data_IF_077531309932
#
_entry.id   IF_077531309932
#
_cell.length_a   1.000
_cell.length_b   1.000
_cell.length_c   1.000
_cell.angle_alpha   90.00
_cell.angle_beta   90.00
_cell.angle_gamma   90.00
#
_symmetry.space_group_name_H-M   'P 1'
#
loop_
_entity.id
_entity.type
_entity.pdbx_description
1 polymer ?
#
# COMPACT_ATOMS: atom_id res chain seq x y z
N UNK A 1 4.90 -0.33 -23.26
CA UNK A 1 4.01 -0.68 -22.65
C UNK A 1 4.86 -1.90 -21.52
N UNK A 2 5.19 -2.03 -20.50
CA UNK A 2 5.77 -2.82 -19.47
C UNK A 2 5.48 -4.14 -19.56
N UNK A 3 5.79 -5.29 -20.59
CA UNK A 3 5.74 -6.26 -20.38
C UNK A 3 5.46 -7.05 -18.85
N UNK A 4 4.80 -7.55 -17.85
CA UNK A 4 5.03 -8.25 -16.66
C UNK A 4 4.86 -9.52 -17.04
N UNK A 5 5.50 -10.11 -18.12
CA UNK A 5 5.61 -11.43 -18.53
C UNK A 5 7.53 -11.36 -19.36
N UNK A 6 8.30 -12.37 -18.84
CA UNK A 6 9.33 -12.40 -19.72
C UNK A 6 9.49 -13.81 -19.86
N UNK A 7 9.37 -14.53 -21.35
CA UNK A 7 9.74 -15.19 -21.95
C UNK A 7 11.15 -16.15 -21.26
N UNK A 8 11.50 -17.25 -20.91
CA UNK A 8 12.24 -17.67 -20.43
C UNK A 8 13.14 -18.86 -21.25
N UNK A 9 12.27 -19.89 -21.75
CA UNK A 9 12.69 -20.47 -23.37
C UNK A 9 11.39 -20.78 -23.89
N UNK A 10 11.12 -21.73 -24.93
CA UNK A 10 10.27 -21.83 -25.88
C UNK A 10 9.21 -21.63 -25.24
N UNK A 11 8.54 -22.17 -24.66
CA UNK A 11 7.54 -22.44 -23.23
C UNK A 11 7.00 -22.12 -22.32
N UNK A 12 8.02 -21.66 -21.86
CA UNK A 12 8.44 -21.17 -20.17
C UNK A 12 8.17 -19.52 -20.20
N UNK A 13 7.50 -18.89 -19.10
CA UNK A 13 7.68 -17.83 -18.69
C UNK A 13 7.46 -17.24 -17.05
N UNK A 14 7.72 -16.08 -16.99
CA UNK A 14 8.20 -15.62 -15.81
C UNK A 14 7.47 -14.56 -15.69
N UNK A 15 6.60 -14.49 -14.23
CA UNK A 15 6.41 -12.88 -14.48
C UNK A 15 7.02 -12.02 -13.81
N UNK A 16 7.16 -10.56 -14.20
CA UNK A 16 8.05 -9.73 -13.84
C UNK A 16 7.31 -8.50 -12.96
N UNK A 17 7.69 -8.57 -11.72
CA UNK A 17 6.96 -7.25 -10.96
C UNK A 17 8.03 -6.14 -10.52
N UNK A 18 7.20 -4.65 -10.05
CA UNK A 18 8.20 -3.86 -9.70
C UNK A 18 8.55 -3.38 -11.25
N UNK A 19 9.17 -1.92 -10.78
CA UNK A 19 10.01 -1.15 -11.99
C UNK A 19 10.86 -0.97 -11.21
N UNK A 20 12.17 -0.27 -12.11
CA UNK A 20 13.06 -0.15 -11.91
C UNK A 20 13.75 1.54 -12.16
N UNK A 21 14.32 2.46 -11.33
CA UNK A 21 14.41 3.89 -11.23
C UNK A 21 13.88 4.32 -12.94
N UNK A 22 14.67 3.87 -13.90
CA UNK A 22 14.62 4.07 -15.16
C UNK A 22 13.40 4.34 -15.86
N UNK A 23 12.30 3.08 -15.37
CA UNK A 23 11.14 3.00 -15.89
C UNK A 23 9.87 3.73 -14.84
N UNK A 24 10.52 4.65 -14.21
CA UNK A 24 9.42 5.49 -13.67
C UNK A 24 9.31 6.77 -14.72
N UNK A 25 8.03 7.31 -14.78
CA UNK A 25 8.15 9.28 -15.37
C UNK A 25 7.46 10.04 -14.18
N UNK A 26 8.03 11.30 -14.15
CA UNK A 26 7.15 11.94 -13.09
C UNK A 26 5.94 12.24 -13.81
N UNK A 27 5.01 12.29 -13.45
CA UNK A 27 3.65 12.46 -13.56
C UNK A 27 2.95 11.04 -14.20
N UNK A 28 3.64 10.04 -14.27
CA UNK A 28 3.14 8.90 -13.91
C UNK A 28 2.28 8.31 -13.34
N UNK A 29 0.94 7.72 -13.11
CA UNK A 29 -0.28 7.21 -12.47
C UNK A 29 -0.21 5.71 -12.64
N UNK A 30 0.14 5.22 -12.01
CA UNK A 30 0.00 3.35 -11.36
C UNK A 30 -0.98 3.25 -10.69
N UNK A 31 -2.14 2.63 -10.93
CA UNK A 31 -3.91 2.41 -10.72
C UNK A 31 -3.23 0.57 -10.13
N UNK A 32 -3.60 0.47 -8.69
CA UNK A 32 -2.72 -0.99 -8.22
C UNK A 32 -4.21 -1.36 -8.57
N UNK A 33 -4.51 -3.12 -8.77
CA UNK A 33 -5.06 -3.94 -8.44
C UNK A 33 -4.57 -5.48 -8.45
N UNK A 34 -5.61 -6.13 -7.83
CA UNK A 34 -6.99 -5.68 -7.79
C UNK A 34 -7.55 -4.76 -6.18
N UNK A 35 -8.64 -4.21 -5.98
CA UNK A 35 -8.68 -3.59 -4.30
C UNK A 35 -8.95 -4.77 -3.36
N UNK A 36 -9.22 -3.97 -2.54
CA UNK A 36 -9.13 -5.03 -0.84
C UNK A 36 -10.11 -4.60 -0.19
N UNK A 37 -11.40 -5.76 -0.17
CA UNK A 37 -12.18 -5.28 0.75
C UNK A 37 -11.95 -5.99 2.66
N UNK A 38 -11.90 -4.94 2.93
CA UNK A 38 -11.41 -5.07 4.62
C UNK A 38 -12.22 -5.97 5.58
N UNK A 39 -11.62 -6.91 5.92
CA UNK A 39 -12.13 -7.82 7.08
C UNK A 39 -12.26 -7.50 8.18
N UNK A 40 -13.14 -7.81 9.21
CA UNK A 40 -12.97 -8.02 11.00
C UNK A 40 -11.68 -7.94 11.31
N UNK A 41 -11.45 -9.57 10.72
CA UNK A 41 -10.35 -10.03 10.98
C UNK A 41 -8.89 -9.86 10.37
N UNK A 42 -9.07 -8.69 9.51
CA UNK A 42 -8.22 -7.95 9.27
C UNK A 42 -7.95 -6.68 10.42
N UNK A 43 -8.74 -6.49 10.33
CA UNK A 43 -8.74 -5.01 11.38
C UNK A 43 -8.73 -5.50 12.99
N UNK A 44 -8.68 -6.69 13.69
CA UNK A 44 -8.50 -7.15 15.03
C UNK A 44 -7.09 -7.60 14.94
N UNK A 45 -7.08 -8.36 13.66
CA UNK A 45 -5.62 -9.20 14.46
C UNK A 45 -4.52 -7.80 14.48
N UNK A 46 -4.74 -7.20 13.06
CA UNK A 46 -3.77 -5.65 12.78
C UNK A 46 -3.49 -4.88 14.10
N UNK A 47 -4.89 -4.70 14.52
CA UNK A 47 -5.06 -3.88 15.92
C UNK A 47 -4.30 -4.65 17.04
N UNK A 48 -4.42 -5.57 17.04
CA UNK A 48 -4.05 -6.36 18.63
C UNK A 48 -2.58 -6.89 18.28
N UNK A 49 -1.70 -7.32 17.31
CA UNK A 49 -0.73 -7.30 16.87
C UNK A 49 0.10 -6.14 16.78
N UNK A 50 0.05 -5.07 17.10
CA UNK A 50 0.46 -3.87 16.97
C UNK A 50 -0.10 -3.09 18.44
N UNK A 51 -0.08 -4.03 19.33
CA UNK A 51 -0.42 -3.90 20.29
C UNK A 51 -1.34 -2.39 21.07
N UNK A 52 -2.37 -1.99 19.49
CA UNK A 52 -3.05 -1.01 19.79
C UNK A 52 -4.42 -1.39 20.72
N UNK A 53 -4.40 -1.18 21.97
CA UNK A 53 -5.58 -1.45 22.69
C UNK A 53 -7.06 -0.82 22.97
N UNK A 54 -6.69 0.38 21.48
CA UNK A 54 -7.89 1.37 22.04
C UNK A 54 -9.36 0.43 21.35
N UNK A 55 -10.60 0.49 21.87
CA UNK A 55 -11.66 -0.96 21.81
C UNK A 55 -12.57 -0.01 20.63
N UNK A 56 -12.22 0.97 19.69
CA UNK A 56 -12.85 1.23 19.19
C UNK A 56 -12.62 0.44 17.40
N UNK A 57 -11.42 -0.20 18.07
CA UNK A 57 -10.81 -0.98 16.53
C UNK A 57 -11.60 -2.30 16.73
N UNK A 58 -12.42 -2.98 17.89
CA UNK A 58 -12.34 -3.90 18.00
C UNK A 58 -13.56 -4.33 18.85
N UNK A 59 -13.80 -3.38 19.69
CA UNK A 59 -14.67 -3.36 20.84
C UNK A 59 -16.35 -3.03 20.11
N UNK A 60 -17.68 -4.11 19.69
CA UNK A 60 -18.79 -3.54 18.83
C UNK A 60 -19.40 -2.48 19.61
N UNK A 61 -19.01 -2.78 21.20
CA UNK A 61 -20.69 -2.36 21.88
C UNK A 61 -19.71 -0.46 22.11
N UNK A 62 -18.61 -0.45 22.64
CA UNK A 62 -17.86 0.25 22.84
C UNK A 62 -18.15 1.21 21.27
N UNK A 63 -17.90 1.08 20.32
CA UNK A 63 -17.53 1.28 19.27
C UNK A 63 -19.35 2.14 18.93
N UNK A 64 -20.18 1.39 19.19
CA UNK A 64 -21.72 1.77 19.30
C UNK A 64 -21.79 2.78 19.58
N UNK A 65 -21.49 3.54 20.79
CA UNK A 65 -21.55 4.69 21.68
C UNK A 65 -20.68 5.66 21.10
N UNK A 66 -19.90 5.44 20.54
CA UNK A 66 -19.23 6.05 19.87
C UNK A 66 -19.94 7.30 18.58
N UNK A 67 -19.41 8.41 18.04
CA UNK A 67 -20.09 9.17 16.92
C UNK A 67 -20.28 8.29 15.64
N UNK A 68 -19.02 7.20 15.44
CA UNK A 68 -18.99 6.32 14.46
C UNK A 68 -20.06 5.46 14.25
N UNK A 69 -20.74 5.13 15.69
CA UNK A 69 -22.00 4.43 15.74
C UNK A 69 -21.41 2.54 15.36
N UNK A 70 -20.29 2.59 15.25
CA UNK A 70 -19.89 1.30 14.58
C UNK A 70 -17.90 0.78 14.64
N UNK A 71 -17.52 0.16 14.93
CA UNK A 71 -16.04 -0.17 14.70
C UNK A 71 -15.02 0.15 13.16
N UNK A 72 -14.18 1.06 14.01
CA UNK A 72 -13.53 1.71 12.82
C UNK A 72 -12.03 0.88 12.76
N UNK A 73 -11.79 1.22 11.10
CA UNK A 73 -10.71 0.40 10.94
C UNK A 73 -9.20 0.90 11.35
N UNK A 74 -8.42 0.73 11.82
CA UNK A 74 -7.03 0.98 12.31
C UNK A 74 -6.21 1.88 11.51
N UNK A 75 -5.80 2.99 11.52
CA UNK A 75 -5.10 3.92 10.46
C UNK A 75 -4.17 3.44 10.29
N UNK A 76 -3.14 2.74 11.02
CA UNK A 76 -2.23 2.27 10.49
C UNK A 76 -2.27 0.90 9.43
N UNK A 77 -3.43 -0.18 9.47
CA UNK A 77 -3.75 -1.24 8.67
C UNK A 77 -3.90 -0.40 7.12
N UNK A 78 -4.79 0.63 7.30
CA UNK A 78 -4.98 1.36 5.98
C UNK A 78 -3.79 1.65 5.37
N UNK A 79 -2.88 2.35 6.24
CA UNK A 79 -1.80 2.82 5.29
C UNK A 79 -1.04 1.51 4.79
N UNK A 80 -0.74 0.44 5.56
CA UNK A 80 -0.11 -0.90 5.07
C UNK A 80 -0.39 -1.50 4.05
N UNK A 81 -1.90 -1.80 3.66
CA UNK A 81 -2.62 -2.14 2.98
C UNK A 81 -2.46 -1.19 1.48
N UNK A 82 -2.43 0.17 1.60
CA UNK A 82 -2.08 0.85 0.57
C UNK A 82 -1.07 0.92 0.02
N UNK A 83 0.03 0.65 1.01
CA UNK A 83 1.79 0.18 0.46
C UNK A 83 1.72 -1.08 -0.12
N UNK A 84 0.96 -1.93 0.57
CA UNK A 84 0.97 -2.99 0.37
C UNK A 84 0.45 -3.73 -1.35
N UNK A 85 -0.29 -2.83 -1.58
CA UNK A 85 -0.90 -3.08 -2.81
C UNK A 85 -0.15 -2.27 -4.01
N UNK A 86 0.52 -1.55 -3.59
CA UNK A 86 1.19 -1.13 -4.52
C UNK A 86 2.75 -2.07 -5.09
N UNK A 87 3.10 -3.19 -3.91
CA UNK A 87 4.01 -3.50 -4.01
C UNK A 87 4.33 -4.31 -5.29
N UNK A 88 3.77 -4.67 -6.40
CA UNK A 88 3.97 -5.90 -7.45
C UNK A 88 3.85 -4.43 -8.90
N UNK A 89 3.20 -3.46 -8.33
CA UNK A 89 3.34 -2.22 -9.87
C UNK A 89 4.90 -1.76 -9.32
N UNK A 90 4.58 -1.15 -8.57
CA UNK A 90 5.94 0.39 -8.13
C UNK A 90 7.32 -0.30 -7.24
N UNK A 91 6.93 -1.30 -6.37
CA UNK A 91 8.00 -1.11 -5.27
C UNK A 91 8.96 -2.37 -5.36
N UNK A 92 7.91 -3.20 -6.00
CA UNK A 92 8.96 -4.81 -5.54
C UNK A 92 10.90 -5.23 -6.00
N UNK A 93 11.05 -3.61 -6.82
CA UNK A 93 12.37 -3.98 -7.26
C UNK A 93 13.20 -3.55 -6.25
N UNK A 94 12.22 -2.23 -5.20
CA UNK A 94 13.17 -1.30 -4.50
C UNK A 94 13.72 -1.70 -3.48
N UNK A 95 15.06 -1.23 -3.21
CA UNK A 95 16.01 -1.79 -2.21
C UNK A 95 15.57 -1.50 -0.77
N UNK A 96 14.80 -0.35 -0.60
CA UNK A 96 14.67 0.11 0.72
C UNK A 96 13.19 1.33 0.57
N UNK A 97 12.35 1.26 1.69
CA UNK A 97 12.01 2.59 2.22
C UNK A 97 12.59 3.05 2.39
N UNK A 98 12.78 4.34 2.29
CA UNK A 98 13.27 5.61 2.52
C UNK A 98 12.23 6.54 3.64
N UNK A 99 10.98 6.25 3.70
CA UNK A 99 10.06 7.31 4.91
C UNK A 99 8.90 7.56 3.72
N UNK A 100 8.03 8.26 4.84
CA UNK A 100 6.33 8.70 4.34
C UNK A 100 6.89 10.04 5.03
N UNK A 101 5.74 10.70 4.03
CA UNK A 101 5.27 12.56 4.56
C UNK A 101 3.69 12.77 4.00
N UNK A 102 3.90 13.36 5.01
CA UNK A 102 1.94 13.53 4.74
C UNK A 102 1.11 12.89 4.82
N UNK A 103 1.30 11.60 6.11
CA UNK A 103 -0.06 10.72 5.91
C UNK A 103 -1.47 11.57 6.65
N UNK A 104 -2.22 11.71 5.35
CA UNK A 104 -3.54 12.03 6.10
C UNK A 104 -4.48 10.92 5.93
N UNK A 105 -5.73 10.66 7.29
CA UNK A 105 -6.91 9.97 7.13
C UNK A 105 -8.10 10.57 7.07
N UNK A 106 -8.24 11.06 5.54
CA UNK A 106 -9.20 12.02 5.45
C UNK A 106 -10.99 11.16 5.86
N UNK A 107 -11.05 10.48 5.82
CA UNK A 107 -12.36 9.95 6.15
C UNK A 107 -12.14 8.26 7.07
N UNK A 108 -12.80 8.32 7.76
CA UNK A 108 -12.89 7.16 8.43
C UNK A 108 -13.10 5.67 7.63
N UNK A 109 -12.74 4.55 7.70
CA UNK A 109 -13.29 3.20 6.75
C UNK A 109 -12.87 2.41 8.19
N UNK A 110 -14.42 1.39 7.40
CA UNK A 110 -15.15 0.44 7.65
C UNK A 110 -14.96 -0.91 7.81
N UNK A 111 -15.18 -1.71 8.25
CA UNK A 111 -15.46 -3.21 8.03
C UNK A 111 -16.24 -3.27 6.79
N UNK A 112 -15.93 -4.14 5.59
CA UNK A 112 -16.49 -4.18 4.58
C UNK A 112 -16.41 -3.29 3.31
N UNK A 113 -15.85 -2.11 3.73
CA UNK A 113 -15.63 -1.00 2.23
C UNK A 113 -14.00 -1.58 2.18
N UNK A 114 -14.29 -1.11 0.51
CA UNK A 114 -12.93 -1.55 -0.49
C UNK A 114 -12.23 -0.27 -0.89
N UNK A 115 -10.77 -0.86 -0.54
CA UNK A 115 -9.60 0.01 -0.78
C UNK A 115 -9.63 -0.24 -2.24
N UNK A 116 -9.34 0.77 -3.00
CA UNK A 116 -8.69 0.80 -4.23
C UNK A 116 -7.41 2.23 -4.36
N UNK A 117 -6.00 1.56 -4.36
CA UNK A 117 -5.18 1.99 -4.74
C UNK A 117 -4.57 2.80 -6.09
N UNK A 118 -3.78 4.04 -6.14
CA UNK A 118 -3.01 4.13 -7.30
C UNK A 118 -1.58 5.33 -6.52
N UNK A 119 -0.78 4.84 -7.27
CA UNK A 119 0.18 5.68 -7.37
C UNK A 119 0.52 6.86 -8.17
N UNK A 120 0.99 8.22 -7.81
CA UNK A 120 1.40 9.14 -8.88
C UNK A 120 2.97 9.60 -8.38
N UNK A 121 3.77 9.38 -9.61
CA UNK A 121 5.60 9.69 -9.22
C UNK A 121 5.05 10.91 -9.06
N UNK A 122 5.64 11.62 -8.22
CA UNK A 122 5.83 13.35 -8.10
C UNK A 122 7.22 13.61 -8.21
N UNK A 123 8.29 12.79 -8.05
CA UNK A 123 9.72 13.35 -8.34
C UNK A 123 10.21 12.36 -8.34
N UNK A 124 11.51 11.99 -8.95
CA UNK A 124 12.41 11.14 -9.18
C UNK A 124 13.80 11.85 -9.36
N UNK A 125 14.84 11.27 -8.46
CA UNK A 125 16.18 11.84 -8.78
C UNK A 125 17.04 10.84 -8.43
N UNK A 126 18.93 10.90 -8.61
CA UNK A 126 19.59 10.24 -8.46
C UNK A 126 20.19 10.29 -7.35
N UNK A 127 20.68 9.05 -6.08
CA UNK A 127 21.13 8.74 -4.73
C UNK A 127 22.46 9.15 -5.20
N UNK A 128 22.85 10.35 -4.06
CA UNK A 128 23.61 11.50 -4.11
C UNK A 128 24.49 10.62 -2.61
N UNK A 129 24.07 9.40 -2.32
CA UNK A 129 24.58 8.44 -1.22
C UNK A 129 25.09 6.92 -1.62
N UNK A 130 24.54 6.93 -2.85
CA UNK A 130 24.25 5.09 -3.54
C UNK A 130 25.00 5.03 -5.00
N UNK A 131 25.87 5.42 -5.95
CA UNK A 131 25.90 5.35 -7.11
C UNK A 131 25.36 4.47 -7.67
N UNK A 132 24.75 4.64 -8.45
CA UNK A 132 23.80 3.09 -9.73
C UNK A 132 22.45 3.08 -9.23
N UNK A 133 21.69 3.91 -7.91
CA UNK A 133 20.47 3.63 -7.31
C UNK A 133 20.15 5.53 -7.71
N UNK A 134 18.57 5.47 -7.85
CA UNK A 134 17.71 5.98 -7.89
C UNK A 134 16.62 6.20 -6.79
N UNK A 135 15.90 7.58 -6.57
CA UNK A 135 14.71 7.53 -5.34
C UNK A 135 14.09 8.56 -6.41
N UNK A 136 12.79 7.87 -5.93
CA UNK A 136 11.71 7.86 -6.33
C UNK A 136 10.26 8.30 -5.19
N UNK A 137 9.77 9.04 -5.54
CA UNK A 137 8.87 9.84 -4.68
C UNK A 137 7.46 9.71 -5.12
#
# INVERSE_FOLDING_TARGET
MVQNVKQISEHRFRETFGRYYEDFNVGDIYEHRPGRTITETDNTWFTLLTMNTHPMHFDKEYAKASEFGKVIVCSPLTVALMVGMSVTDVSQKAVANLGWTDIRMTHPLFVGDTLIAESEVLEKRESKSRPGAGIVT
#
